data_IF_582484301319
#
_entry.id   IF_582484301319
#
_cell.length_a   1.000
_cell.length_b   1.000
_cell.length_c   1.000
_cell.angle_alpha   90.00
_cell.angle_beta   90.00
_cell.angle_gamma   90.00
#
_symmetry.space_group_name_H-M   'P 1'
#
loop_
_entity.id
_entity.type
_entity.pdbx_description
1 polymer ?
#
# COMPACT_ATOMS: atom_id res chain seq x y z
N UNK A 1 -9.61 -14.51 -23.97
CA UNK A 1 -8.00 -13.87 -23.86
C UNK A 1 -8.35 -12.00 -23.19
N UNK A 2 -7.82 -12.25 -21.79
CA UNK A 2 -8.51 -10.33 -21.57
C UNK A 2 -6.98 -9.80 -21.68
N UNK A 3 -7.33 -8.80 -22.92
CA UNK A 3 -6.06 -7.92 -22.91
C UNK A 3 -5.63 -6.72 -21.93
N UNK A 4 -5.09 -7.16 -20.41
CA UNK A 4 -4.24 -6.25 -19.80
C UNK A 4 -3.86 -4.97 -20.13
N UNK A 5 -4.48 -3.92 -20.13
CA UNK A 5 -3.45 -2.98 -20.69
C UNK A 5 -2.86 -1.82 -19.71
N UNK A 6 -2.30 -3.24 -19.21
CA UNK A 6 -0.67 -2.84 -18.50
C UNK A 6 -0.15 -0.79 -19.32
N UNK A 7 -0.28 -0.08 -18.40
CA UNK A 7 0.01 1.08 -19.15
C UNK A 7 1.79 1.19 -19.19
N UNK A 8 2.26 -0.06 -20.00
CA UNK A 8 3.66 -0.02 -20.20
C UNK A 8 4.14 1.15 -20.94
N UNK A 9 5.08 2.17 -20.34
CA UNK A 9 5.84 3.04 -20.17
C UNK A 9 6.94 2.57 -21.17
N UNK A 10 7.17 2.73 -22.51
CA UNK A 10 8.49 1.77 -22.89
C UNK A 10 9.63 3.07 -22.62
N UNK A 11 10.81 2.53 -22.48
CA UNK A 11 12.11 3.18 -21.67
C UNK A 11 12.56 4.18 -22.46
N UNK A 12 11.70 4.78 -23.57
CA UNK A 12 11.99 6.30 -24.31
C UNK A 12 10.64 6.99 -24.15
N UNK A 13 9.59 6.87 -23.65
CA UNK A 13 8.24 7.88 -23.29
C UNK A 13 8.89 8.59 -21.90
N UNK A 14 9.64 10.00 -22.95
CA UNK A 14 9.42 11.46 -22.77
C UNK A 14 8.27 12.13 -21.96
N UNK A 15 7.33 11.73 -20.56
CA UNK A 15 6.92 12.44 -19.68
C UNK A 15 7.82 13.37 -18.91
N UNK A 16 8.59 13.97 -19.16
CA UNK A 16 9.21 14.46 -18.26
C UNK A 16 10.90 14.74 -18.44
N UNK A 17 11.06 14.64 -19.53
CA UNK A 17 12.45 14.75 -19.68
C UNK A 17 13.19 16.35 -20.19
N UNK A 18 12.37 16.91 -19.89
CA UNK A 18 13.22 18.81 -19.83
C UNK A 18 12.65 19.54 -18.42
N UNK A 19 13.62 19.39 -17.31
CA UNK A 19 13.64 20.29 -16.09
C UNK A 19 14.57 19.92 -15.51
N UNK A 20 15.67 20.07 -16.20
CA UNK A 20 17.31 20.93 -15.47
C UNK A 20 16.65 22.05 -14.83
N UNK A 21 16.63 21.68 -13.29
CA UNK A 21 15.93 23.03 -12.72
C UNK A 21 14.87 22.79 -11.61
N UNK A 22 14.24 21.00 -11.56
CA UNK A 22 13.54 20.87 -10.94
C UNK A 22 13.89 19.75 -9.67
N UNK A 23 15.41 20.06 -9.34
CA UNK A 23 15.54 19.80 -8.06
C UNK A 23 15.67 20.98 -6.97
N UNK A 24 14.58 20.82 -5.89
CA UNK A 24 14.08 22.14 -5.05
C UNK A 24 13.60 23.31 -5.69
N UNK A 25 12.55 22.84 -5.93
CA UNK A 25 11.40 23.57 -6.35
C UNK A 25 10.44 22.73 -4.77
N UNK A 26 10.59 23.56 -3.89
CA UNK A 26 9.71 23.35 -2.40
C UNK A 26 8.38 21.64 -2.75
N UNK A 27 8.76 21.14 -1.85
CA UNK A 27 7.46 20.61 -1.43
C UNK A 27 6.53 22.06 -1.30
N UNK A 28 6.32 22.39 -1.82
CA UNK A 28 4.90 23.15 -1.77
C UNK A 28 3.63 22.56 -1.47
N UNK A 29 3.36 22.73 0.14
CA UNK A 29 2.48 21.49 0.39
C UNK A 29 1.03 21.40 -0.17
N UNK A 30 1.11 20.83 -1.44
CA UNK A 30 -0.36 20.45 -2.28
C UNK A 30 -1.24 20.15 -0.81
N UNK A 31 -2.52 20.59 -0.34
CA UNK A 31 -3.51 20.78 0.32
C UNK A 31 -4.11 19.59 0.78
N UNK A 32 -3.51 18.60 1.37
CA UNK A 32 -4.09 17.44 1.96
C UNK A 32 -5.42 17.45 1.25
N UNK A 33 -6.37 16.10 0.62
CA UNK A 33 -7.63 15.97 0.92
C UNK A 33 -8.41 16.13 2.09
N UNK A 34 -7.65 15.52 3.33
CA UNK A 34 -8.60 15.27 4.33
C UNK A 34 -7.40 16.89 5.57
N UNK A 35 -8.49 17.21 6.40
CA UNK A 35 -8.27 17.98 7.79
C UNK A 35 -8.02 16.91 9.34
N UNK A 36 -6.78 16.71 9.38
CA UNK A 36 -6.47 16.16 10.94
C UNK A 36 -7.10 16.51 11.30
N UNK A 37 -8.39 17.40 11.96
CA UNK A 37 -9.32 17.63 12.94
C UNK A 37 -10.96 17.22 12.56
N UNK A 38 -10.44 16.94 11.29
CA UNK A 38 -11.56 16.21 10.56
C UNK A 38 -12.46 14.96 10.71
N UNK A 39 -13.45 14.51 11.65
CA UNK A 39 -14.89 13.50 11.13
C UNK A 39 -14.10 11.82 10.92
N UNK A 40 -13.56 11.09 12.26
CA UNK A 40 -13.45 9.74 12.16
C UNK A 40 -15.15 9.35 11.55
N UNK A 41 -15.12 8.77 10.71
CA UNK A 41 -16.71 8.23 10.44
C UNK A 41 -16.73 6.92 10.60
N UNK A 42 -17.69 6.17 10.65
CA UNK A 42 -17.65 4.51 10.57
C UNK A 42 -18.73 3.79 9.12
N UNK A 43 -18.35 3.21 8.70
CA UNK A 43 -19.30 2.14 8.40
C UNK A 43 -19.49 0.65 8.76
N UNK A 44 -20.62 0.30 8.77
CA UNK A 44 -21.09 -1.62 9.01
C UNK A 44 -19.97 -2.45 8.32
N UNK A 45 -19.37 -3.19 8.28
CA UNK A 45 -18.76 -4.02 7.94
C UNK A 45 -19.42 -5.59 8.11
N UNK A 46 -19.41 -6.58 6.90
CA UNK A 46 -19.43 -8.21 7.96
C UNK A 46 -18.26 -8.55 8.11
N UNK A 47 -18.16 -9.23 9.34
CA UNK A 47 -17.01 -9.61 9.52
C UNK A 47 -16.73 -11.12 9.01
N UNK A 48 -17.33 -11.69 8.15
CA UNK A 48 -17.24 -12.57 7.11
C UNK A 48 -18.36 -12.41 6.11
N UNK A 49 -17.68 -12.05 4.91
CA UNK A 49 -18.85 -11.94 3.67
C UNK A 49 -18.46 -13.33 3.14
N UNK A 50 -20.06 -13.81 2.53
CA UNK A 50 -19.96 -15.08 2.11
C UNK A 50 -21.12 -14.47 0.95
N UNK A 51 -21.27 -15.05 -0.46
CA UNK A 51 -22.53 -15.03 -1.16
C UNK A 51 -23.70 -15.67 -1.06
N UNK A 52 -23.50 -16.53 0.00
CA UNK A 52 -24.46 -16.97 0.79
C UNK A 52 -25.79 -17.23 1.79
N UNK A 53 -24.85 -16.72 2.34
CA UNK A 53 -24.98 -16.62 3.95
C UNK A 53 -25.47 -14.99 4.56
N UNK A 54 -26.44 -14.73 5.78
CA UNK A 54 -26.11 -13.68 6.08
C UNK A 54 -24.79 -13.41 6.99
N UNK A 55 -24.49 -12.05 7.03
CA UNK A 55 -23.42 -11.69 7.61
C UNK A 55 -22.97 -12.34 9.17
N UNK A 56 -21.77 -12.98 9.56
CA UNK A 56 -21.49 -13.79 10.90
C UNK A 56 -21.23 -12.41 11.49
N UNK A 57 -21.86 -11.57 12.15
CA UNK A 57 -21.69 -10.27 12.81
C UNK A 57 -21.25 -9.12 12.05
N UNK A 58 -20.97 -8.11 12.53
CA UNK A 58 -20.85 -7.11 11.80
C UNK A 58 -19.71 -5.99 12.63
N UNK A 59 -18.92 -5.46 11.98
CA UNK A 59 -17.66 -4.37 12.81
C UNK A 59 -17.61 -3.35 12.20
N UNK A 60 -16.99 -1.94 12.96
CA UNK A 60 -17.30 -0.74 12.72
C UNK A 60 -15.69 -0.88 11.72
N UNK A 61 -15.94 -0.53 10.41
CA UNK A 61 -14.78 -0.16 9.47
C UNK A 61 -14.39 1.65 9.49
N UNK A 62 -13.68 2.12 9.84
CA UNK A 62 -12.98 3.88 9.84
C UNK A 62 -12.75 3.71 8.15
N UNK A 63 -13.63 5.03 8.23
CA UNK A 63 -13.28 5.48 6.82
C UNK A 63 -13.33 7.30 7.04
N UNK A 64 -12.73 7.94 5.94
CA UNK A 64 -13.13 9.52 5.86
C UNK A 64 -13.49 9.73 4.47
N UNK A 65 -14.01 11.10 4.63
CA UNK A 65 -14.69 11.93 3.52
C UNK A 65 -14.54 13.05 3.05
N UNK A 66 -14.45 13.89 1.98
CA UNK A 66 -13.74 14.87 1.24
C UNK A 66 -14.64 14.52 0.24
N UNK A 67 -15.14 16.33 0.06
CA UNK A 67 -15.78 16.88 -1.28
C UNK A 67 -14.91 18.12 -1.39
N UNK A 68 -13.76 18.23 -0.80
CA UNK A 68 -13.20 19.80 -0.96
C UNK A 68 -12.48 20.22 -2.31
N UNK A 69 -12.65 19.33 -3.35
CA UNK A 69 -12.00 19.32 -4.65
C UNK A 69 -13.19 19.69 -6.08
N UNK A 70 -14.58 19.22 -4.84
CA UNK A 70 -15.87 19.45 -5.93
C UNK A 70 -16.39 20.22 -6.07
N UNK A 71 -16.25 21.73 -6.95
CA UNK A 71 -16.65 23.14 -7.47
C UNK A 71 -18.22 22.68 -8.18
N UNK A 72 -18.76 23.19 -7.01
CA UNK A 72 -20.42 23.33 -7.44
C UNK A 72 -21.31 21.83 -8.31
N UNK A 73 -20.65 21.50 -9.47
CA UNK A 73 -21.56 20.39 -10.35
C UNK A 73 -21.58 19.12 -9.20
N UNK A 74 -22.22 18.66 -9.44
CA UNK A 74 -22.48 17.07 -9.14
C UNK A 74 -21.38 16.36 -9.25
N UNK A 75 -20.68 15.47 -8.46
CA UNK A 75 -19.13 15.34 -8.79
C UNK A 75 -19.50 13.68 -9.72
N UNK A 76 -18.47 13.90 -10.89
CA UNK A 76 -18.58 12.14 -11.75
C UNK A 76 -18.43 11.53 -11.44
N UNK A 77 -16.93 11.48 -10.45
CA UNK A 77 -16.15 10.83 -10.21
C UNK A 77 -15.70 10.91 -8.54
N UNK A 78 -15.67 9.42 -7.86
CA UNK A 78 -15.23 9.37 -6.35
C UNK A 78 -14.04 8.30 -6.52
N UNK A 79 -13.10 9.14 -5.88
CA UNK A 79 -11.69 8.14 -5.36
C UNK A 79 -11.95 7.74 -4.13
N UNK A 80 -11.73 5.97 -4.12
CA UNK A 80 -11.23 5.63 -3.21
C UNK A 80 -10.16 5.38 -2.66
N UNK A 81 -9.27 5.81 -1.75
CA UNK A 81 -7.77 6.32 -1.13
C UNK A 81 -8.30 4.65 -0.27
N UNK A 82 -7.18 3.68 -0.56
CA UNK A 82 -7.36 2.60 0.44
C UNK A 82 -6.24 2.62 1.17
N UNK A 83 -6.24 2.72 2.79
CA UNK A 83 -5.30 3.03 3.82
C UNK A 83 -4.88 1.08 4.26
N UNK A 84 -4.27 0.80 4.17
CA UNK A 84 -3.04 -0.60 4.63
C UNK A 84 -2.45 -0.08 6.03
N UNK A 85 -2.24 0.98 5.89
CA UNK A 85 -1.15 1.39 7.29
C UNK A 85 -1.48 2.45 8.20
N UNK A 86 -1.94 3.79 7.48
CA UNK A 86 -1.90 4.98 8.41
C UNK A 86 -2.95 5.70 7.22
N UNK A 87 -3.80 6.81 8.11
CA UNK A 87 -4.50 7.39 7.40
C UNK A 87 -4.40 8.33 6.63
N UNK A 88 -2.91 9.11 7.09
CA UNK A 88 -2.43 10.25 6.65
C UNK A 88 -1.04 10.28 6.44
N UNK A 89 -1.18 9.51 5.18
CA UNK A 89 0.42 8.85 4.53
C UNK A 89 0.71 9.78 3.70
N UNK A 90 1.81 9.54 2.96
CA UNK A 90 2.22 10.41 1.61
C UNK A 90 1.60 10.18 0.55
N UNK A 91 0.74 8.87 0.12
CA UNK A 91 -0.04 8.35 -0.94
C UNK A 91 -1.15 10.14 -1.17
N UNK A 92 -1.86 10.16 -0.19
CA UNK A 92 -2.56 10.87 0.44
C UNK A 92 -2.59 12.13 -0.43
N UNK A 93 -1.02 12.50 -0.59
CA UNK A 93 -0.58 13.83 -1.32
C UNK A 93 -0.98 13.67 -2.75
N UNK A 94 -0.68 12.20 -3.83
CA UNK A 94 -1.06 11.85 -4.81
C UNK A 94 -2.50 12.11 -5.08
N UNK A 95 -3.09 11.53 -4.05
CA UNK A 95 -4.91 11.27 -4.64
C UNK A 95 -4.85 12.31 -4.46
N UNK A 96 -4.57 13.52 -3.57
CA UNK A 96 -5.22 15.14 -3.24
C UNK A 96 -5.09 15.88 -5.08
N UNK A 97 -3.79 15.61 -5.75
CA UNK A 97 -3.30 16.05 -6.84
C UNK A 97 -4.11 15.19 -8.60
N UNK A 98 -4.52 14.14 -8.16
CA UNK A 98 -6.01 13.57 -8.56
C UNK A 98 -6.78 14.20 -8.82
N UNK A 99 -7.57 14.17 -7.40
CA UNK A 99 -8.67 14.58 -7.03
C UNK A 99 -9.16 16.02 -6.86
N UNK A 100 -7.98 16.86 -7.27
CA UNK A 100 -8.20 18.49 -7.64
C UNK A 100 -8.29 18.36 -9.29
N UNK A 101 -7.73 17.64 -10.15
CA UNK A 101 -7.54 17.79 -11.95
C UNK A 101 -9.26 17.08 -11.81
N UNK A 102 -9.73 16.59 -11.60
CA UNK A 102 -10.41 15.74 -11.83
C UNK A 102 -11.94 15.93 -11.21
N UNK A 103 -11.59 17.32 -10.46
CA UNK A 103 -12.76 17.46 -9.19
C UNK A 103 -13.71 16.26 -8.21
N UNK A 104 -12.84 15.89 -8.41
CA UNK A 104 -13.30 14.29 -7.58
C UNK A 104 -13.90 14.32 -5.70
N UNK A 105 -15.18 13.88 -5.40
CA UNK A 105 -15.20 13.29 -4.03
C UNK A 105 -13.81 12.31 -3.60
N UNK A 106 -13.10 12.48 -2.52
CA UNK A 106 -12.58 11.37 -1.87
C UNK A 106 -12.70 10.81 -0.51
N UNK A 107 -12.77 9.55 -0.72
CA UNK A 107 -13.06 8.81 0.21
C UNK A 107 -11.88 7.86 0.68
N UNK A 108 -11.47 7.53 1.74
CA UNK A 108 -10.49 6.63 2.34
C UNK A 108 -11.44 5.83 3.34
N UNK A 109 -10.68 4.90 3.12
CA UNK A 109 -10.74 3.18 3.55
C UNK A 109 -9.92 3.01 4.48
N UNK A 110 -10.23 2.60 5.49
CA UNK A 110 -9.31 1.66 6.43
C UNK A 110 -9.09 0.06 6.52
N UNK A 111 -8.45 -0.43 6.08
CA UNK A 111 -8.39 -1.50 5.70
C UNK A 111 -8.38 -2.73 7.27
N UNK A 112 -9.46 -3.55 6.86
CA UNK A 112 -9.95 -4.43 7.81
C UNK A 112 -8.54 -4.92 9.08
N UNK A 113 -8.65 -4.85 10.64
CA UNK A 113 -7.71 -5.58 11.12
C UNK A 113 -6.19 -3.65 11.22
N UNK A 114 -6.83 -2.63 10.65
CA UNK A 114 -5.53 -2.26 10.97
C UNK A 114 -6.14 -0.67 11.38
N UNK A 115 -5.37 0.15 12.52
CA UNK A 115 -6.02 1.39 12.80
C UNK A 115 -7.09 0.94 14.35
N UNK A 116 -8.47 1.50 13.57
CA UNK A 116 -9.30 1.63 14.17
C UNK A 116 -10.37 0.87 13.81
N UNK A 117 -10.16 -0.26 12.90
CA UNK A 117 -10.64 -1.68 11.87
C UNK A 117 -10.61 -2.35 12.79
N UNK A 118 -10.89 -2.77 13.81
CA UNK A 118 -11.31 -4.31 14.36
C UNK A 118 -11.88 -5.06 14.34
N UNK A 119 -12.44 -6.09 13.33
CA UNK A 119 -13.66 -7.06 13.75
C UNK A 119 -13.58 -7.58 15.15
N UNK A 120 -12.21 -8.29 16.19
CA UNK A 120 -12.50 -8.56 16.85
C UNK A 120 -11.55 -7.71 17.51
N UNK A 121 -11.46 -7.48 19.13
CA UNK A 121 -10.73 -6.18 19.71
C UNK A 121 -9.47 -7.37 19.77
N UNK A 122 -9.71 -8.53 19.81
CA UNK A 122 -8.44 -9.75 20.47
C UNK A 122 -8.53 -10.57 19.76
N UNK A 123 -8.40 -10.70 18.18
CA UNK A 123 -8.23 -11.57 17.18
C UNK A 123 -7.03 -12.85 17.49
N UNK A 124 -7.94 -14.05 17.41
CA UNK A 124 -6.87 -15.32 17.28
C UNK A 124 -5.87 -15.37 16.53
N UNK A 125 -4.61 -16.23 16.38
CA UNK A 125 -4.35 -17.02 14.58
C UNK A 125 -5.70 -17.78 14.17
N UNK A 126 -6.29 -18.11 14.33
CA UNK A 126 -7.91 -19.43 14.05
C UNK A 126 -8.87 -18.03 13.40
N UNK A 127 -8.70 -16.85 14.08
CA UNK A 127 -9.79 -15.31 13.37
C UNK A 127 -9.44 -15.11 12.76
N UNK A 128 -7.56 -14.54 13.00
CA UNK A 128 -6.59 -13.78 11.92
C UNK A 128 -7.34 -15.02 10.15
N UNK A 129 -6.95 -16.21 10.37
CA UNK A 129 -6.85 -16.60 9.33
C UNK A 129 -8.30 -16.92 8.54
N UNK A 130 -9.22 -16.87 9.01
CA UNK A 130 -10.89 -16.82 8.81
C UNK A 130 -10.95 -15.10 8.26
N UNK A 131 -10.79 -14.24 8.92
CA UNK A 131 -11.55 -12.79 8.63
C UNK A 131 -9.83 -11.70 8.16
N UNK A 132 -9.15 -11.60 7.77
CA UNK A 132 -7.90 -11.28 7.61
C UNK A 132 -7.31 -11.69 6.41
N UNK A 133 -8.70 -11.76 5.56
CA UNK A 133 -8.35 -12.52 4.10
C UNK A 133 -8.55 -11.52 2.83
N UNK A 134 -8.33 -11.69 1.67
CA UNK A 134 -7.59 -10.80 0.47
C UNK A 134 -9.45 -10.71 0.05
N UNK A 135 -10.24 -11.58 -0.10
CA UNK A 135 -11.26 -11.33 -0.33
C UNK A 135 -12.28 -10.71 0.40
N UNK A 136 -12.05 -10.93 1.46
CA UNK A 136 -12.94 -9.86 2.64
C UNK A 136 -12.25 -8.67 2.32
N UNK A 137 -11.13 -8.32 2.25
CA UNK A 137 -11.13 -6.71 1.95
C UNK A 137 -11.70 -6.01 0.51
N UNK A 138 -11.75 -7.17 -0.51
CA UNK A 138 -12.70 -6.66 -1.69
C UNK A 138 -14.25 -6.65 -1.10
N UNK A 139 -14.76 -7.46 -0.55
CA UNK A 139 -16.14 -7.93 -0.39
C UNK A 139 -16.30 -6.38 0.40
N UNK A 140 -15.55 -5.72 1.76
CA UNK A 140 -15.33 -4.34 2.52
C UNK A 140 -15.56 -3.09 1.37
N UNK A 141 -14.50 -3.15 0.34
CA UNK A 141 -14.57 -2.06 -0.79
C UNK A 141 -15.84 -2.24 -1.65
N UNK A 142 -16.56 -3.02 -1.94
CA UNK A 142 -17.94 -3.00 -2.21
C UNK A 142 -18.91 -2.55 -1.59
N UNK A 143 -19.07 -3.49 -0.24
CA UNK A 143 -20.05 -2.81 0.51
C UNK A 143 -19.63 -0.88 1.16
N UNK A 144 -18.75 -1.31 1.01
CA UNK A 144 -18.41 0.47 1.17
C UNK A 144 -19.06 1.28 0.48
N UNK A 145 -18.48 1.03 -1.12
CA UNK A 145 -19.13 1.57 -2.63
C UNK A 145 -20.51 2.17 -2.05
N UNK A 146 -21.59 0.76 -1.86
CA UNK A 146 -22.76 1.35 -2.11
C UNK A 146 -23.12 2.22 -0.73
N UNK A 147 -22.73 1.76 0.42
CA UNK A 147 -22.84 2.65 1.35
C UNK A 147 -22.58 3.89 0.89
N UNK A 148 -21.38 4.62 0.42
CA UNK A 148 -21.22 5.87 0.07
C UNK A 148 -22.24 6.73 -1.22
N UNK A 149 -22.49 5.61 -1.79
CA UNK A 149 -23.68 6.03 -2.96
C UNK A 149 -25.06 6.06 -2.02
N UNK A 150 -25.35 5.37 -0.85
CA UNK A 150 -26.51 5.71 -0.24
C UNK A 150 -26.28 6.75 0.60
N UNK A 151 -25.20 6.93 1.36
CA UNK A 151 -25.13 8.08 2.34
C UNK A 151 -25.07 9.15 1.64
N UNK A 152 -24.09 9.63 0.64
CA UNK A 152 -24.21 10.97 -0.05
C UNK A 152 -24.65 11.08 -0.98
N UNK A 153 -26.19 10.14 -1.74
CA UNK A 153 -26.65 10.35 -2.72
C UNK A 153 -25.67 10.39 -4.20
N UNK A 154 -24.89 9.53 -4.42
CA UNK A 154 -24.43 9.41 -5.42
C UNK A 154 -24.39 8.60 -6.50
N UNK A 155 -25.92 8.47 -6.95
CA UNK A 155 -26.24 7.80 -7.56
C UNK A 155 -25.67 7.97 -9.55
N UNK A 156 -24.82 7.17 -9.78
CA UNK A 156 -24.58 7.15 -11.20
C UNK A 156 -23.17 8.10 -10.86
N UNK A 157 -22.46 8.00 -9.90
CA UNK A 157 -21.15 8.90 -9.90
C UNK A 157 -20.17 7.08 -9.85
N UNK A 158 -19.21 7.77 -10.93
CA UNK A 158 -18.03 6.76 -11.46
C UNK A 158 -17.03 6.71 -10.16
N UNK A 159 -16.82 5.08 -9.97
CA UNK A 159 -15.72 4.88 -8.57
C UNK A 159 -13.87 4.31 -9.56
N UNK A 160 -13.25 5.48 -8.51
CA UNK A 160 -11.44 4.75 -9.01
C UNK A 160 -10.98 4.20 -7.98
N UNK A 161 -10.27 2.62 -7.94
CA UNK A 161 -9.85 2.56 -6.76
C UNK A 161 -8.11 3.30 -6.67
N UNK A 162 -7.90 3.77 -5.92
CA UNK A 162 -5.95 4.00 -5.75
C UNK A 162 -5.69 3.62 -4.19
N UNK A 163 -4.39 3.30 -4.80
CA UNK A 163 -3.41 2.65 -3.58
C UNK A 163 -1.92 2.44 -4.04
N UNK A 164 -1.05 2.29 -2.91
CA UNK A 164 0.04 1.71 -3.02
C UNK A 164 0.58 0.65 -2.27
N UNK A 165 1.54 -0.28 -2.82
CA UNK A 165 2.22 -1.20 -2.60
C UNK A 165 0.81 -2.52 -1.96
N UNK A 166 0.26 -3.17 -1.10
CA UNK A 166 -0.64 -4.22 -1.09
C UNK A 166 -2.05 -2.91 -1.13
N UNK A 167 -2.50 -2.31 -0.40
CA UNK A 167 -3.52 -0.93 -1.18
C UNK A 167 -3.62 -1.03 -2.50
N UNK A 168 -2.22 -0.96 -3.63
CA UNK A 168 -2.22 -0.97 -4.99
C UNK A 168 -2.73 -2.31 -5.16
N UNK A 169 -2.53 -3.66 -4.72
CA UNK A 169 -2.46 -4.94 -5.01
C UNK A 169 -4.06 -4.79 -4.75
N UNK A 170 -4.59 -4.58 -3.84
CA UNK A 170 -6.44 -4.42 -3.18
C UNK A 170 -7.03 -4.01 -4.53
N UNK A 171 -6.48 -2.50 -5.02
CA UNK A 171 -6.97 -1.89 -5.87
C UNK A 171 -7.02 -2.51 -7.49
N UNK A 172 -6.47 -3.25 -7.69
CA UNK A 172 -6.11 -3.75 -8.95
C UNK A 172 -7.04 -4.80 -8.74
N UNK A 173 -7.16 -6.36 -7.51
CA UNK A 173 -7.54 -7.35 -7.91
C UNK A 173 -9.48 -6.69 -7.44
N UNK A 174 -9.70 -5.88 -7.00
CA UNK A 174 -10.66 -5.37 -6.62
C UNK A 174 -11.42 -4.75 -8.00
N UNK A 175 -10.87 -4.21 -8.98
CA UNK A 175 -11.32 -3.51 -10.14
C UNK A 175 -11.29 -4.66 -10.70
N UNK A 176 -10.61 -5.94 -10.87
CA UNK A 176 -10.54 -7.12 -12.04
C UNK A 176 -11.82 -7.70 -11.54
N UNK A 177 -12.42 -8.18 -10.18
CA UNK A 177 -13.03 -8.59 -9.89
C UNK A 177 -14.32 -7.97 -9.91
N UNK A 178 -14.32 -6.67 -9.68
CA UNK A 178 -16.27 -5.96 -9.66
C UNK A 178 -15.74 -5.08 -10.91
N UNK A 179 -15.35 -5.37 -12.32
CA UNK A 179 -15.64 -4.46 -12.77
C UNK A 179 -16.79 -4.12 -13.97
N UNK A 180 -17.80 -3.76 -13.20
CA UNK A 180 -18.80 -3.39 -13.48
C UNK A 180 -19.02 -2.31 -12.11
N UNK A 181 -18.64 -2.36 -11.75
CA UNK A 181 -18.56 -1.52 -10.16
C UNK A 181 -17.70 -0.40 -10.20
N UNK A 182 -16.15 -0.78 -10.12
CA UNK A 182 -15.22 0.06 -10.24
C UNK A 182 -14.82 0.64 -11.69
N UNK A 183 -14.95 2.11 -11.91
CA UNK A 183 -14.26 2.63 -13.07
C UNK A 183 -12.87 1.87 -13.80
N UNK A 184 -12.05 2.15 -12.81
CA UNK A 184 -10.55 1.91 -12.86
C UNK A 184 -10.34 1.76 -11.73
N UNK A 185 -8.76 1.24 -11.49
CA UNK A 185 -7.51 0.89 -10.57
C UNK A 185 -6.50 1.78 -11.31
N UNK A 186 -5.83 2.90 -9.88
CA UNK A 186 -4.53 3.50 -9.78
C UNK A 186 -3.14 2.74 -8.93
N UNK A 187 -2.67 1.70 -9.40
CA UNK A 187 -2.09 -0.03 -8.24
C UNK A 187 -0.77 0.80 -8.47
N UNK A 188 -0.40 1.48 -7.33
CA UNK A 188 0.97 2.38 -7.40
C UNK A 188 1.78 1.26 -6.66
N UNK A 189 3.21 0.97 -7.30
CA UNK A 189 4.39 -0.25 -6.84
C UNK A 189 3.38 -1.53 -6.53
N UNK A 190 2.22 -1.89 -7.08
CA UNK A 190 1.67 -3.08 -6.42
C UNK A 190 2.45 -4.61 -6.34
N UNK A 191 2.35 -5.25 -5.61
CA UNK A 191 2.73 -6.48 -5.70
C UNK A 191 1.78 -7.45 -6.31
N UNK A 192 1.25 -7.45 -7.37
CA UNK A 192 0.45 -8.17 -8.11
C UNK A 192 0.89 -9.91 -8.12
N UNK A 193 2.14 -9.83 -8.26
CA UNK A 193 2.49 -11.49 -8.77
C UNK A 193 3.37 -11.99 -7.56
N UNK A 194 2.22 -12.72 -6.63
CA UNK A 194 2.66 -13.41 -5.59
C UNK A 194 3.54 -14.41 -6.15
N UNK A 195 4.68 -14.43 -5.46
CA UNK A 195 5.89 -16.01 -5.47
C UNK A 195 6.11 -15.92 -4.20
N UNK A 196 6.43 -17.59 -3.68
CA UNK A 196 6.73 -18.19 -2.81
C UNK A 196 8.15 -18.07 -2.26
N UNK A 197 9.18 -17.90 -3.24
CA UNK A 197 10.57 -17.87 -3.47
C UNK A 197 10.55 -16.04 -4.37
N UNK A 198 11.26 -15.38 -4.16
CA UNK A 198 11.44 -14.07 -5.23
C UNK A 198 12.29 -13.17 -4.85
N UNK A 199 13.67 -14.34 -5.45
CA UNK A 199 15.24 -13.58 -5.12
C UNK A 199 15.29 -12.24 -5.93
N UNK A 200 14.54 -12.17 -7.03
CA UNK A 200 14.47 -11.01 -8.11
C UNK A 200 14.59 -9.80 -7.44
N UNK A 201 13.06 -9.96 -6.21
CA UNK A 201 12.78 -8.46 -5.32
C UNK A 201 14.75 -8.30 -4.69
N UNK A 202 14.98 -8.97 -4.41
CA UNK A 202 16.83 -8.70 -3.32
C UNK A 202 17.68 -8.51 -4.38
N UNK A 203 18.02 -9.13 -5.98
CA UNK A 203 18.80 -9.28 -6.70
C UNK A 203 18.38 -7.51 -7.42
N UNK A 204 17.11 -7.09 -7.52
CA UNK A 204 16.73 -6.29 -7.79
C UNK A 204 17.45 -4.62 -7.28
N UNK A 205 17.04 -4.89 -5.73
CA UNK A 205 17.98 -4.19 -4.48
C UNK A 205 19.33 -3.86 -4.80
N UNK A 206 20.12 -5.06 -4.73
CA UNK A 206 21.29 -5.30 -4.88
C UNK A 206 22.03 -4.61 -5.48
N UNK A 207 21.48 -5.00 -7.22
CA UNK A 207 21.73 -4.25 -8.77
C UNK A 207 21.86 -2.63 -8.72
N UNK A 208 20.85 -2.25 -7.78
CA UNK A 208 20.65 -0.78 -7.41
C UNK A 208 21.78 -0.38 -6.73
N UNK A 209 22.77 -0.60 -5.98
CA UNK A 209 24.40 -0.19 -5.47
C UNK A 209 25.03 -0.52 -6.19
N UNK A 210 25.02 -0.84 -7.91
CA UNK A 210 25.92 -0.22 -8.78
C UNK A 210 25.15 1.27 -9.46
N UNK A 211 24.25 1.96 -9.28
CA UNK A 211 23.32 2.66 -9.90
C UNK A 211 23.66 4.18 -9.91
N UNK A 212 24.50 4.37 -10.40
CA UNK A 212 24.98 5.87 -10.27
C UNK A 212 24.07 7.01 -10.11
N UNK A 213 22.62 7.30 -10.81
CA UNK A 213 21.80 7.45 -10.56
C UNK A 213 21.47 8.05 -9.01
N UNK A 214 21.64 7.19 -7.94
CA UNK A 214 21.09 7.21 -6.51
C UNK A 214 22.68 7.23 -5.88
N UNK A 215 23.61 7.68 -6.85
CA UNK A 215 25.00 7.66 -6.13
C UNK A 215 25.87 6.54 -5.71
N UNK A 216 25.20 5.36 -6.03
CA UNK A 216 26.01 3.79 -6.31
C UNK A 216 27.34 3.66 -7.38
N UNK A 217 27.90 2.94 -7.46
CA UNK A 217 29.20 2.76 -8.13
C UNK A 217 29.17 0.98 -8.14
N UNK A 218 29.77 0.80 -9.24
CA UNK A 218 30.41 -0.42 -9.30
C UNK A 218 31.32 -1.15 -7.53
N UNK A 219 32.23 0.09 -7.51
CA UNK A 219 33.08 -0.36 -6.08
C UNK A 219 31.99 -0.48 -5.19
N UNK A 220 30.49 0.03 -4.99
CA UNK A 220 29.86 0.39 -3.70
C UNK A 220 29.12 -0.98 -3.89
N UNK A 221 29.11 -1.88 -4.92
CA UNK A 221 28.29 -3.25 -5.07
C UNK A 221 29.28 -4.16 -4.60
N UNK A 222 30.19 -4.04 -4.74
CA UNK A 222 32.01 -4.84 -4.72
C UNK A 222 31.94 -5.22 -3.44
N UNK A 223 32.42 -3.76 -3.06
CA UNK A 223 32.31 -3.70 -1.22
C UNK A 223 31.13 -4.90 -0.30
N UNK A 224 29.46 -4.42 -0.75
CA UNK A 224 28.39 -4.87 -0.42
C UNK A 224 28.72 -6.14 -0.06
N UNK A 225 28.85 -6.82 -1.36
CA UNK A 225 28.90 -8.21 -1.82
C UNK A 225 30.08 -9.32 -0.89
N UNK A 226 30.97 -8.43 -1.09
CA UNK A 226 32.41 -8.97 -0.41
C UNK A 226 31.90 -8.70 1.54
N UNK A 227 31.67 -7.76 2.10
CA UNK A 227 30.94 -7.40 3.34
C UNK A 227 30.32 -8.62 3.52
N UNK A 228 28.87 -8.65 2.93
CA UNK A 228 28.32 -10.00 3.20
C UNK A 228 28.98 -11.19 2.69
N UNK A 229 29.46 -11.34 2.36
CA UNK A 229 30.42 -12.93 2.40
C UNK A 229 30.79 -13.03 3.76
N UNK A 230 31.81 -12.07 4.12
CA UNK A 230 32.49 -12.09 5.43
C UNK A 230 31.38 -12.47 6.83
N UNK A 231 30.53 -11.66 6.49
CA UNK A 231 29.26 -11.42 7.45
C UNK A 231 28.85 -13.14 7.71
N UNK A 232 28.41 -13.59 6.30
CA UNK A 232 27.81 -15.33 6.10
C UNK A 232 28.86 -16.18 6.51
N UNK A 233 30.26 -15.70 6.57
CA UNK A 233 31.22 -16.86 6.67
C UNK A 233 31.13 -16.52 8.58
N UNK A 234 31.53 -15.80 8.92
CA UNK A 234 31.57 -15.30 10.59
C UNK A 234 30.58 -15.84 11.43
N UNK A 235 29.16 -15.75 10.43
CA UNK A 235 28.20 -15.92 11.56
C UNK A 235 27.88 -17.21 12.09
N UNK A 236 28.19 -18.25 11.03
CA UNK A 236 28.56 -19.68 11.07
C UNK A 236 29.54 -20.34 12.26
N UNK A 237 30.22 -19.13 12.97
CA UNK A 237 30.80 -20.07 14.44
C UNK A 237 30.51 -18.92 15.51
N UNK A 238 30.08 -19.12 16.78
CA UNK A 238 30.07 -18.28 18.12
C UNK A 238 31.17 -17.26 18.05
N UNK A 239 32.58 -17.65 17.89
CA UNK A 239 33.92 -16.47 18.28
C UNK A 239 33.56 -15.36 16.55
N UNK A 240 33.03 -15.79 15.34
CA UNK A 240 32.38 -14.88 14.45
C UNK A 240 31.49 -13.94 14.60
N UNK A 241 29.96 -14.65 15.65
CA UNK A 241 29.32 -14.36 16.10
C UNK A 241 29.31 -12.95 17.10
N UNK A 242 30.17 -13.24 18.24
CA UNK A 242 30.44 -12.53 19.03
C UNK A 242 31.59 -11.28 18.13
N UNK A 243 32.21 -11.02 17.07
CA UNK A 243 33.20 -10.32 16.44
C UNK A 243 32.14 -9.42 15.61
N UNK A 244 30.65 -9.65 15.26
CA UNK A 244 29.64 -9.64 14.61
C UNK A 244 28.66 -8.76 15.66
N UNK A 245 28.75 -9.10 17.02
CA UNK A 245 28.12 -8.59 18.17
C UNK A 245 28.79 -7.09 18.51
N UNK A 246 30.36 -7.08 18.61
CA UNK A 246 30.98 -6.40 18.71
C UNK A 246 31.57 -5.49 17.93
N UNK A 247 31.27 -5.64 16.41
CA UNK A 247 31.20 -4.38 15.06
C UNK A 247 29.97 -3.58 14.76
N UNK A 248 28.81 -4.66 15.54
CA UNK A 248 27.18 -3.60 15.18
C UNK A 248 26.94 -3.51 15.91
N UNK A 249 27.87 -3.40 17.26
CA UNK A 249 27.14 -2.69 18.84
C UNK A 249 25.76 -3.73 19.14
N UNK A 250 25.66 -4.52 19.02
CA UNK A 250 24.64 -5.58 19.25
C UNK A 250 24.81 -6.62 20.79
N UNK A 251 23.78 -6.33 21.38
CA UNK A 251 23.80 -7.07 22.53
C UNK A 251 24.64 -8.48 22.68
N UNK A 252 25.14 -9.06 23.95
CA UNK A 252 25.79 -9.84 24.05
C UNK A 252 25.04 -11.24 23.85
N UNK A 253 25.28 -11.94 22.73
CA UNK A 253 24.94 -13.19 22.54
C UNK A 253 23.46 -13.27 22.02
N UNK A 254 23.02 -12.03 21.56
CA UNK A 254 22.47 -11.87 20.46
C UNK A 254 21.94 -12.89 19.47
N UNK A 255 23.22 -12.60 18.56
CA UNK A 255 23.55 -13.64 17.80
C UNK A 255 23.51 -15.66 18.23
N UNK A 256 23.71 -16.04 19.24
CA UNK A 256 23.56 -17.29 19.85
C UNK A 256 22.09 -18.14 19.92
N UNK A 257 21.07 -16.99 19.48
CA UNK A 257 19.80 -17.41 19.39
C UNK A 257 19.63 -18.00 17.75
N UNK A 258 19.08 -19.01 17.53
CA UNK A 258 18.95 -18.95 16.14
C UNK A 258 17.90 -18.44 15.10
N UNK A 259 16.88 -18.13 16.23
CA UNK A 259 15.76 -17.07 15.47
C UNK A 259 16.22 -15.85 14.90
N UNK A 260 17.55 -15.43 15.98
CA UNK A 260 18.30 -13.62 15.68
C UNK A 260 19.19 -13.99 14.17
N UNK A 261 19.90 -15.20 14.27
CA UNK A 261 20.33 -15.44 13.44
C UNK A 261 19.52 -15.58 11.71
N UNK A 262 18.74 -15.97 11.72
CA UNK A 262 17.70 -15.96 10.71
C UNK A 262 17.63 -14.87 10.09
N UNK A 263 18.20 -13.90 10.32
CA UNK A 263 17.90 -12.26 9.80
C UNK A 263 19.06 -11.97 9.47
N UNK A 264 20.31 -12.79 8.80
CA UNK A 264 21.52 -12.62 8.66
C UNK A 264 22.02 -13.51 7.53
#
# INVERSE_FOLDING_TARGET
MNTYRTMYFPPNSTFLSRSRGVVLAAAQEFPRWYSTKSLTTFVAQACIWTSSLPPLGTFKQRYLYSDKFVNGSKPELVIVDIKAYKMDDFYAFYVSQVASRTQSIVVALEHRFYGKSFPNSSPTTADLRKLLQTNQAIADLVTFREFIIKKYGLSGVKFVLMGCSFAGSLAAWARVKHPDLFLGAVASCPVINLKYDFPEFLNTYGDLFSNKRIGGSPECLAFIRRVSGIIKGKIATSAGRRQIESVFGLRAMYLEDQKTRLLW
#
